data_IF_536500316998
#
_entry.id   IF_536500316998
#
_cell.length_a   1.000
_cell.length_b   1.000
_cell.length_c   1.000
_cell.angle_alpha   90.00
_cell.angle_beta   90.00
_cell.angle_gamma   90.00
#
_symmetry.space_group_name_H-M   'P 1'
#
loop_
_entity.id
_entity.type
_entity.pdbx_description
1 polymer ?
#
# COMPACT_ATOMS: atom_id res chain seq x y z
N UNK A 1 -28.05 -16.06 -2.73
CA UNK A 1 -27.36 -15.52 -2.63
C UNK A 1 -26.24 -15.11 -3.37
N UNK A 2 -25.80 -14.50 -2.73
CA UNK A 2 -25.09 -13.96 -3.38
C UNK A 2 -23.50 -14.61 -3.30
N UNK A 3 -23.92 -14.97 -3.97
CA UNK A 3 -22.03 -15.15 -4.56
C UNK A 3 -21.15 -14.30 -4.59
N UNK A 4 -22.47 -12.68 -4.99
CA UNK A 4 -21.42 -11.77 -5.15
C UNK A 4 -20.26 -10.86 -4.07
N UNK A 5 -20.95 -11.46 -2.68
CA UNK A 5 -20.01 -11.34 -1.97
C UNK A 5 -18.83 -11.81 -1.86
N UNK A 6 -18.48 -12.56 -2.16
CA UNK A 6 -17.17 -13.76 -2.91
C UNK A 6 -16.34 -12.80 -3.56
N UNK A 7 -17.12 -11.70 -4.32
CA UNK A 7 -15.95 -10.66 -5.29
C UNK A 7 -15.14 -9.86 -4.37
N UNK A 8 -16.05 -9.83 -3.37
CA UNK A 8 -15.25 -8.57 -2.20
C UNK A 8 -14.26 -9.17 -1.42
N UNK A 9 -13.56 -10.76 -1.56
CA UNK A 9 -12.71 -11.01 -0.88
C UNK A 9 -11.88 -10.50 -0.42
N UNK A 10 -11.25 -9.65 -1.30
CA UNK A 10 -10.11 -8.82 -1.17
C UNK A 10 -10.02 -7.61 -0.14
N UNK A 11 -11.40 -7.40 0.33
CA UNK A 11 -11.47 -6.47 1.46
C UNK A 11 -11.89 -7.36 2.68
N UNK A 12 -11.67 -8.45 3.29
CA UNK A 12 -11.95 -9.36 3.87
C UNK A 12 -13.32 -8.79 4.73
N UNK A 13 -13.47 -8.77 6.04
CA UNK A 13 -14.71 -8.67 6.47
C UNK A 13 -15.05 -7.54 6.53
N UNK A 14 -14.38 -6.46 5.86
CA UNK A 14 -15.27 -5.22 5.98
C UNK A 14 -15.36 -4.65 4.89
N UNK A 15 -17.00 -3.39 4.85
CA UNK A 15 -17.95 -3.48 4.48
C UNK A 15 -17.44 -3.12 2.52
N UNK A 16 -16.37 -2.02 2.75
CA UNK A 16 -16.02 -1.21 1.57
C UNK A 16 -14.61 -1.31 1.60
N UNK A 17 -14.03 -0.69 -0.11
CA UNK A 17 -12.58 -0.61 0.13
C UNK A 17 -12.08 0.49 0.90
N UNK A 18 -12.80 1.20 0.92
CA UNK A 18 -12.12 2.65 1.86
C UNK A 18 -11.69 2.09 3.71
N UNK A 19 -12.75 1.45 3.66
CA UNK A 19 -12.79 1.27 5.39
C UNK A 19 -11.16 -0.17 5.33
N UNK A 20 -11.76 -1.05 4.22
CA UNK A 20 -10.35 -1.93 4.64
C UNK A 20 -9.11 -1.40 4.38
N UNK A 21 -8.99 -0.58 3.53
CA UNK A 21 -7.59 0.28 3.00
C UNK A 21 -7.20 1.03 4.31
N UNK A 22 -8.66 2.11 5.10
CA UNK A 22 -7.76 2.51 6.19
C UNK A 22 -7.57 1.65 7.40
N UNK A 23 -8.27 0.26 7.71
CA UNK A 23 -7.75 -0.38 8.55
C UNK A 23 -6.29 -0.77 8.41
N UNK A 24 -6.12 -1.23 6.45
CA UNK A 24 -4.51 -1.53 6.41
C UNK A 24 -3.86 -0.49 7.02
N UNK A 25 -3.86 0.42 5.92
CA UNK A 25 -3.03 1.54 6.32
C UNK A 25 -2.33 2.15 7.51
N UNK A 26 -3.77 2.47 8.98
CA UNK A 26 -3.67 2.14 10.20
C UNK A 26 -2.69 1.50 10.93
N UNK A 27 -3.04 0.39 10.71
CA UNK A 27 -1.74 -0.92 11.07
C UNK A 27 -0.75 -0.77 10.62
N UNK A 28 -0.03 -0.89 9.12
CA UNK A 28 1.26 -0.15 8.88
C UNK A 28 1.90 1.03 9.61
N UNK A 29 1.06 1.98 10.15
CA UNK A 29 1.17 3.15 10.38
C UNK A 29 1.80 2.99 11.68
N UNK A 30 1.43 2.60 12.44
CA UNK A 30 1.29 2.11 13.85
C UNK A 30 3.02 1.31 14.21
N UNK A 31 2.32 0.13 13.02
CA UNK A 31 3.61 -0.65 13.43
C UNK A 31 5.19 0.28 12.92
N UNK A 32 5.40 0.58 11.77
CA UNK A 32 6.51 1.09 11.15
C UNK A 32 6.78 2.47 11.03
N UNK A 33 5.95 3.42 11.28
CA UNK A 33 5.64 4.91 11.22
C UNK A 33 6.57 5.07 9.82
N UNK A 34 5.69 5.01 8.81
CA UNK A 34 6.16 5.55 7.33
C UNK A 34 6.32 6.91 7.75
N UNK A 35 6.78 7.62 6.40
CA UNK A 35 6.71 8.54 5.82
C UNK A 35 5.50 8.95 4.99
N UNK A 36 5.28 7.92 3.99
CA UNK A 36 4.19 7.94 3.33
C UNK A 36 3.54 6.83 2.42
N UNK A 37 2.34 6.43 2.25
CA UNK A 37 1.78 5.11 1.58
C UNK A 37 1.16 5.50 0.61
N UNK A 38 1.30 4.78 -0.53
CA UNK A 38 0.40 4.90 -1.33
C UNK A 38 0.02 3.62 -1.99
N UNK A 39 -1.57 3.93 -3.07
CA UNK A 39 -2.20 2.47 -3.38
C UNK A 39 -1.68 3.00 -5.06
N UNK A 40 -0.95 1.57 -5.72
CA UNK A 40 -0.97 2.02 -7.22
C UNK A 40 -1.11 0.59 -7.70
N UNK A 41 -1.16 0.37 -9.01
CA UNK A 41 -1.38 -0.26 -9.43
C UNK A 41 -2.85 -0.69 -10.34
N UNK A 42 -3.12 -1.60 -10.47
CA UNK A 42 -4.28 -1.43 -11.06
C UNK A 42 -5.82 -0.74 -10.28
N UNK A 43 -6.04 -1.26 -8.69
CA UNK A 43 -7.00 -0.73 -7.99
C UNK A 43 -6.54 1.16 -8.27
N UNK A 44 -5.21 1.67 -8.38
CA UNK A 44 -5.45 2.66 -8.47
C UNK A 44 -5.59 3.66 -9.35
N UNK A 45 -5.69 2.72 -10.63
CA UNK A 45 -6.06 3.54 -12.24
C UNK A 45 -7.27 3.06 -12.87
N UNK A 46 -8.04 2.54 -11.21
CA UNK A 46 -9.67 1.96 -11.95
C UNK A 46 -9.70 0.64 -12.91
N UNK A 47 -8.67 0.19 -13.06
CA UNK A 47 -8.71 -0.67 -13.83
C UNK A 47 -8.74 -2.13 -13.58
N UNK A 48 -9.51 -2.09 -12.38
CA UNK A 48 -8.89 -3.51 -11.67
C UNK A 48 -10.15 -4.14 -11.39
N UNK A 49 -9.58 -5.81 -11.44
CA UNK A 49 -11.02 -6.93 -10.86
C UNK A 49 -11.32 -6.14 -9.52
N UNK A 50 -12.88 -7.39 -9.56
CA UNK A 50 -12.85 -7.04 -8.30
C UNK A 50 -12.17 -8.17 -6.89
N UNK A 51 -11.88 -8.96 -7.32
CA UNK A 51 -10.26 -10.02 -7.21
C UNK A 51 -9.19 -9.58 -6.57
N UNK A 52 -8.94 -8.55 -7.17
CA UNK A 52 -7.57 -7.48 -7.86
C UNK A 52 -6.79 -7.52 -5.90
N UNK A 53 -5.74 -7.33 -5.62
CA UNK A 53 -5.04 -7.57 -4.78
C UNK A 53 -4.83 -5.50 -4.69
N UNK A 54 -4.51 -5.13 -3.29
CA UNK A 54 -4.25 -3.45 -3.44
C UNK A 54 -2.65 -3.85 -3.09
N UNK A 55 -2.18 -2.82 -4.28
CA UNK A 55 -0.71 -2.51 -4.53
C UNK A 55 -0.30 -1.49 -3.55
N UNK A 56 0.62 -1.70 -1.88
CA UNK A 56 0.71 -0.52 -1.34
C UNK A 56 2.09 -0.50 -1.43
N UNK A 57 2.99 0.86 -1.65
CA UNK A 57 4.04 0.94 -1.38
C UNK A 57 3.92 1.84 -0.38
N UNK A 58 5.11 1.49 0.66
CA UNK A 58 4.94 1.95 1.99
C UNK A 58 6.63 2.58 1.97
N UNK A 59 6.70 4.09 2.43
CA UNK A 59 7.81 5.13 1.95
C UNK A 59 8.25 4.79 3.44
N UNK A 60 9.45 4.35 4.28
CA UNK A 60 9.96 4.27 5.10
C UNK A 60 10.84 5.33 5.33
N UNK A 61 11.51 5.58 6.46
CA UNK A 61 12.25 6.58 7.32
C UNK A 61 14.11 5.90 6.74
N UNK A 62 14.60 7.13 6.19
CA UNK A 62 15.70 7.27 6.10
C UNK A 62 16.43 6.54 7.05
N UNK A 63 16.09 6.83 8.22
CA UNK A 63 16.54 7.00 9.76
C UNK A 63 16.58 5.01 9.81
N UNK A 64 16.18 4.66 9.36
CA UNK A 64 15.00 3.04 9.37
C UNK A 64 16.44 2.01 8.78
N UNK A 65 17.72 2.84 8.58
CA UNK A 65 18.57 2.05 7.36
C UNK A 65 17.59 0.71 6.81
N UNK A 66 18.37 -0.10 6.99
CA UNK A 66 18.34 -1.65 5.89
C UNK A 66 16.61 -2.12 6.54
N UNK A 67 15.89 -1.92 8.17
CA UNK A 67 14.76 -2.10 8.09
C UNK A 67 13.65 -1.47 7.29
N UNK A 68 14.12 -0.25 6.27
CA UNK A 68 13.52 0.46 5.56
C UNK A 68 13.32 -0.82 4.14
N UNK A 69 14.20 -1.64 3.72
CA UNK A 69 13.44 -2.55 3.12
C UNK A 69 13.02 -3.63 3.54
N UNK A 70 12.74 -3.89 4.40
CA UNK A 70 12.43 -5.53 4.90
C UNK A 70 11.09 -5.80 4.44
N UNK A 71 10.90 -6.34 3.86
CA UNK A 71 9.63 -6.75 3.17
C UNK A 71 8.40 -7.17 4.67
N UNK A 72 9.06 -8.17 5.27
CA UNK A 72 8.07 -9.07 5.91
C UNK A 72 7.93 -7.86 7.33
N UNK A 73 8.81 -7.10 7.42
CA UNK A 73 8.98 -6.09 8.80
C UNK A 73 7.22 -4.89 8.16
N UNK A 74 7.23 -4.81 6.59
CA UNK A 74 6.06 -3.80 6.10
C UNK A 74 5.28 -4.37 5.81
N UNK A 75 4.80 -6.11 5.80
CA UNK A 75 3.79 -6.49 5.66
C UNK A 75 2.88 -7.04 6.85
N UNK A 76 4.19 -7.61 7.89
CA UNK A 76 3.61 -8.22 9.01
C UNK A 76 2.34 -7.49 9.41
N UNK A 77 1.83 -6.19 9.67
CA UNK A 77 0.94 -5.24 10.08
C UNK A 77 -0.85 -5.89 9.24
N UNK A 78 -0.25 -6.37 8.03
CA UNK A 78 -1.29 -6.55 7.54
C UNK A 78 -1.59 -7.74 7.54
N UNK A 79 -1.04 -9.15 8.24
CA UNK A 79 -1.47 -10.11 8.97
C UNK A 79 -2.60 -9.95 9.55
N UNK A 80 -3.88 -11.16 9.42
CA UNK A 80 -4.77 -11.15 9.82
C UNK A 80 -6.15 -10.28 9.85
N UNK A 81 -5.74 -9.31 8.74
CA UNK A 81 -7.10 -8.02 8.56
C UNK A 81 -7.44 -8.96 7.22
N UNK A 82 -7.19 -10.39 6.71
CA UNK A 82 -8.62 -10.78 5.67
C UNK A 82 -8.05 -9.84 4.12
N UNK A 83 -7.76 -9.02 4.63
CA UNK A 83 -7.42 -7.88 3.18
C UNK A 83 -6.19 -8.88 1.90
N UNK A 84 -6.45 -8.37 0.75
CA UNK A 84 -5.46 -8.87 0.05
C UNK A 84 -4.71 -8.21 -0.50
N UNK A 85 -3.13 -7.93 -0.06
CA UNK A 85 -2.53 -6.78 -0.29
C UNK A 85 -1.23 -7.31 -0.39
N UNK A 86 -0.66 -6.64 -1.63
CA UNK A 86 0.88 -6.35 -1.52
C UNK A 86 1.18 -5.11 -1.16
N UNK A 87 2.38 -5.66 -0.47
CA UNK A 87 2.88 -4.56 0.63
C UNK A 87 4.42 -4.36 0.15
N UNK A 88 4.90 -3.12 -0.36
CA UNK A 88 6.17 -2.75 -1.30
C UNK A 88 7.35 -1.92 -0.48
N UNK A 89 8.20 -2.23 0.51
CA UNK A 89 9.05 -1.44 1.32
C UNK A 89 9.89 -0.39 0.43
N UNK A 90 9.85 0.59 0.14
CA UNK A 90 10.64 1.38 -0.17
C UNK A 90 11.49 2.95 0.62
N UNK A 91 12.74 2.91 0.84
CA UNK A 91 13.36 3.88 1.61
C UNK A 91 13.14 5.30 0.63
N UNK A 92 12.72 6.62 2.03
CA UNK A 92 12.54 7.53 1.30
C UNK A 92 14.03 8.23 0.62
N UNK A 93 14.77 7.99 0.85
CA UNK A 93 15.88 8.16 -0.30
C UNK A 93 16.03 7.62 -0.97
N UNK A 94 16.11 6.59 -1.51
CA UNK A 94 15.61 5.88 -2.85
C UNK A 94 14.18 6.20 -3.23
N UNK A 95 13.15 6.64 -2.78
CA UNK A 95 11.78 7.05 -3.37
C UNK A 95 11.94 8.12 -4.14
N UNK A 96 12.88 9.11 -3.39
CA UNK A 96 12.99 10.36 -3.92
C UNK A 96 13.86 10.60 -5.41
N UNK A 97 15.18 10.23 -5.37
CA UNK A 97 15.92 9.30 -6.53
C UNK A 97 14.59 8.89 -7.26
N UNK A 98 14.55 7.73 -7.26
CA UNK A 98 13.89 7.08 -8.31
C UNK A 98 13.03 7.99 -8.97
N UNK A 99 11.88 9.07 -8.04
CA UNK A 99 10.64 9.53 -8.44
C UNK A 99 10.79 10.91 -9.85
N UNK A 100 12.54 11.31 -9.69
CA UNK A 100 12.86 12.16 -10.56
C UNK A 100 13.09 11.38 -12.06
N UNK A 101 12.95 10.44 -12.01
CA UNK A 101 13.85 9.33 -13.48
C UNK A 101 12.15 9.14 -14.55
N UNK A 102 12.06 8.80 -15.43
CA UNK A 102 11.38 8.97 -16.25
C UNK A 102 10.39 7.87 -16.48
N UNK A 103 10.88 6.46 -15.82
CA UNK A 103 10.61 5.43 -16.00
C UNK A 103 10.57 4.33 -14.39
N UNK A 104 10.09 3.54 -14.31
CA UNK A 104 10.14 2.69 -13.57
C UNK A 104 8.72 2.55 -12.04
N UNK A 105 8.89 1.87 -11.25
CA UNK A 105 7.96 1.27 -10.40
C UNK A 105 7.81 2.86 -9.73
N UNK A 106 8.26 3.85 -8.70
CA UNK A 106 8.15 4.58 -8.37
C UNK A 106 8.14 5.76 -9.19
N UNK A 107 7.83 6.26 -10.27
CA UNK A 107 7.91 7.15 -11.60
C UNK A 107 6.22 6.64 -11.67
N UNK A 108 5.75 5.43 -11.98
CA UNK A 108 4.41 4.94 -11.57
C UNK A 108 3.55 5.52 -10.72
N UNK A 109 4.09 5.38 -9.53
CA UNK A 109 3.17 5.46 -8.51
C UNK A 109 3.49 7.01 -8.45
N UNK A 110 4.33 7.82 -9.11
CA UNK A 110 3.81 9.68 -8.55
C UNK A 110 3.21 10.25 -9.31
N UNK A 111 3.10 9.17 -10.38
CA UNK A 111 2.08 9.77 -11.64
C UNK A 111 0.53 9.11 -11.14
N UNK A 112 0.67 8.09 -11.10
CA UNK A 112 -0.72 7.12 -11.15
C UNK A 112 -1.52 6.57 -9.82
N UNK A 113 -0.49 7.06 -9.07
CA UNK A 113 -1.00 5.95 -7.40
C UNK A 113 -1.39 6.71 -6.99
N UNK A 114 -2.46 6.73 -5.56
CA UNK A 114 -2.77 7.62 -4.88
C UNK A 114 -2.16 7.53 -3.65
N UNK A 115 -2.09 8.88 -3.04
CA UNK A 115 -1.22 8.90 -1.52
C UNK A 115 -2.57 8.68 -0.69
N UNK A 116 -2.38 7.37 0.30
CA UNK A 116 -3.54 7.21 1.54
C UNK A 116 -2.99 7.93 2.37
N UNK A 117 -1.32 8.28 2.80
CA UNK A 117 -1.12 8.60 4.15
C UNK A 117 0.00 9.34 4.01
N UNK A 118 0.52 10.57 4.41
CA UNK A 118 1.63 11.23 4.46
C UNK A 118 1.94 11.79 6.10
N UNK A 119 2.89 11.69 6.74
CA UNK A 119 3.38 12.01 8.08
C UNK A 119 3.11 13.20 8.14
N UNK A 120 3.57 13.99 7.04
CA UNK A 120 3.67 15.75 6.91
C UNK A 120 2.08 16.01 6.90
N UNK A 121 1.08 15.34 6.96
CA UNK A 121 -0.30 16.29 6.84
C UNK A 121 -0.28 15.61 5.68
#
# INVERSE_FOLDING_TARGET
MNVTSNIAANTGSYSSESEALNVVVGRIVDAVSPVSVYLFGSRARGDHRPDSDFDLLVVTQESDGEAGFDYDRVYAPVLGTGVGCDVVPCREDDFNREAIKPTGLIREVVTHGVRLYDRKG
#
